data_IF_760227190361
#
_entry.id   IF_760227190361
#
_cell.length_a   1.000
_cell.length_b   1.000
_cell.length_c   1.000
_cell.angle_alpha   90.00
_cell.angle_beta   90.00
_cell.angle_gamma   90.00
#
_symmetry.space_group_name_H-M   'P 1'
#
loop_
_entity.id
_entity.type
_entity.pdbx_description
1 polymer ?
#
# COMPACT_ATOMS: atom_id res chain seq x y z
N UNK A 1 -4.20 16.96 12.07
CA UNK A 1 -3.08 17.01 10.68
C UNK A 1 -4.05 16.20 9.95
N UNK A 2 -4.12 16.85 8.38
CA UNK A 2 -5.02 16.55 7.25
C UNK A 2 -4.41 15.42 6.41
N UNK A 3 -3.70 14.66 6.81
CA UNK A 3 -3.01 13.63 5.88
C UNK A 3 -1.81 13.09 6.53
N UNK A 4 -1.54 12.60 7.52
CA UNK A 4 -0.14 12.41 8.50
C UNK A 4 0.32 10.95 7.69
N UNK A 5 -0.81 9.96 7.44
CA UNK A 5 -0.07 8.90 6.88
C UNK A 5 1.03 9.12 5.13
N UNK A 6 1.09 10.07 4.90
CA UNK A 6 1.42 10.83 3.50
C UNK A 6 2.78 11.23 4.17
N UNK A 7 3.20 11.74 5.39
CA UNK A 7 4.21 12.17 5.70
C UNK A 7 5.47 11.16 5.79
N UNK A 8 6.90 11.33 6.17
CA UNK A 8 7.85 10.75 6.54
C UNK A 8 7.96 10.64 7.39
N UNK A 9 8.16 8.99 7.68
CA UNK A 9 8.06 8.08 9.30
C UNK A 9 8.85 8.84 10.19
N UNK A 10 8.61 8.87 11.49
CA UNK A 10 9.38 9.89 12.91
C UNK A 10 9.45 8.41 13.72
N UNK A 11 10.47 8.23 14.81
CA UNK A 11 9.89 7.36 15.79
C UNK A 11 8.96 7.97 16.76
N UNK A 12 8.93 9.16 16.53
CA UNK A 12 7.42 9.83 17.30
C UNK A 12 5.57 9.09 16.80
N UNK A 13 6.37 8.61 15.45
CA UNK A 13 4.67 7.65 15.12
C UNK A 13 4.12 7.32 16.02
N UNK A 14 2.64 7.16 16.60
CA UNK A 14 1.59 6.37 17.22
C UNK A 14 1.61 4.91 16.41
N UNK A 15 1.45 4.13 17.08
CA UNK A 15 1.73 2.64 16.64
C UNK A 15 0.50 2.53 15.55
N UNK A 16 -0.86 3.18 15.89
CA UNK A 16 -2.06 3.11 14.96
C UNK A 16 -1.76 4.31 13.81
N UNK A 17 -1.17 4.38 13.39
CA UNK A 17 -0.39 5.28 12.20
C UNK A 17 0.83 4.39 11.53
N UNK A 18 1.68 3.81 12.29
CA UNK A 18 2.56 2.78 12.18
C UNK A 18 1.57 1.32 11.14
N UNK A 19 0.36 0.81 11.75
CA UNK A 19 -0.57 -0.15 11.52
C UNK A 19 -1.63 0.37 10.52
N UNK A 20 -1.82 1.45 10.24
CA UNK A 20 -2.42 1.87 8.84
C UNK A 20 -1.79 1.91 7.66
N UNK A 21 -0.42 2.48 7.67
CA UNK A 21 0.59 2.48 6.71
C UNK A 21 1.23 0.91 6.19
N UNK A 22 0.96 0.37 7.26
CA UNK A 22 0.97 -1.52 7.05
C UNK A 22 0.01 -2.05 6.29
N UNK A 23 -1.43 -1.55 6.25
CA UNK A 23 -2.35 -1.78 6.03
C UNK A 23 -2.85 -1.47 4.35
N UNK A 24 -2.14 -0.21 3.92
CA UNK A 24 -2.13 0.71 2.81
C UNK A 24 -1.13 -0.18 1.81
N UNK A 25 0.19 -0.60 2.19
CA UNK A 25 1.15 -1.41 1.64
C UNK A 25 0.58 -2.52 1.27
N UNK A 26 0.18 -3.34 2.02
CA UNK A 26 -0.52 -4.55 1.62
C UNK A 26 -1.73 -4.31 0.68
N UNK A 27 -2.49 -3.05 1.07
CA UNK A 27 -3.95 -3.33 -0.37
C UNK A 27 -3.00 -2.80 -1.63
N UNK A 28 -1.71 -2.03 -1.66
CA UNK A 28 -1.30 -1.22 -2.93
C UNK A 28 -0.44 -2.62 -3.19
N UNK A 29 -0.46 -3.42 -2.53
CA UNK A 29 0.97 -4.48 -3.10
C UNK A 29 -0.33 -5.41 -3.93
N UNK A 30 -1.35 -5.63 -3.08
CA UNK A 30 -2.23 -6.75 -4.05
C UNK A 30 -3.04 -6.04 -4.87
N UNK A 31 -3.33 -4.46 -5.55
CA UNK A 31 -3.78 -3.87 -6.14
C UNK A 31 -2.64 -4.24 -7.75
N UNK A 32 -1.15 -4.33 -7.41
CA UNK A 32 0.11 -4.37 -8.23
C UNK A 32 0.04 -5.66 -8.86
N UNK A 33 0.00 -6.53 -7.91
CA UNK A 33 -0.38 -7.89 -8.25
C UNK A 33 -1.25 -8.47 -9.24
N UNK A 34 -2.50 -7.82 -8.59
CA UNK A 34 -3.81 -8.30 -9.54
C UNK A 34 -3.67 -7.64 -10.57
N UNK A 35 -3.12 -6.60 -11.39
CA UNK A 35 -2.59 -5.70 -12.32
C UNK A 35 -2.07 -6.44 -13.21
N UNK A 36 -0.81 -7.02 -12.51
CA UNK A 36 0.41 -7.98 -13.22
C UNK A 36 -0.14 -8.73 -13.55
N UNK A 37 -1.27 -9.76 -12.63
CA UNK A 37 -1.61 -10.94 -13.11
C UNK A 37 -2.76 -10.93 -13.87
N UNK A 38 -3.77 -9.94 -14.34
CA UNK A 38 -4.78 -9.48 -15.28
C UNK A 38 -3.60 -9.77 -16.54
N UNK A 39 -2.72 -8.60 -16.79
CA UNK A 39 -2.52 -8.30 -17.74
C UNK A 39 -1.29 -9.66 -18.31
N UNK A 40 -0.73 -10.01 -17.50
CA UNK A 40 0.09 -11.91 -17.95
C UNK A 40 -1.34 -13.04 -18.44
N UNK A 41 -2.50 -13.13 -17.92
CA UNK A 41 -3.44 -13.65 -18.44
C UNK A 41 -3.80 -13.14 -20.00
N UNK A 42 -4.11 -11.88 -20.02
CA UNK A 42 -4.58 -11.15 -21.57
C UNK A 42 -3.32 -11.58 -22.30
N UNK A 43 -1.58 -11.43 -22.19
CA UNK A 43 -0.99 -11.73 -22.95
C UNK A 43 -0.40 -13.15 -23.31
N UNK A 44 -1.33 -14.08 -22.60
CA UNK A 44 -0.74 -15.66 -22.88
C UNK A 44 -1.91 -15.98 -23.58
N UNK A 45 -3.31 -15.18 -23.94
CA UNK A 45 -4.40 -15.35 -24.46
C UNK A 45 -4.27 -15.75 -25.79
#
# INVERSE_FOLDING_TARGET
AHHLDLRPSTNEDPDWLKKQRETEIKLIEGWIDNYYRGKKATFNM
#
